data_IF_329535324494
#
_entry.id   IF_329535324494
#
_cell.length_a   1.000
_cell.length_b   1.000
_cell.length_c   1.000
_cell.angle_alpha   90.00
_cell.angle_beta   90.00
_cell.angle_gamma   90.00
#
_symmetry.space_group_name_H-M   'P 1'
#
loop_
_entity.id
_entity.type
_entity.pdbx_description
1 polymer ?
#
# COMPACT_ATOMS: atom_id res chain seq x y z
N UNK A 1 -10.27 -6.43 9.79
CA UNK A 1 -8.78 -7.16 8.96
C UNK A 1 -8.99 -8.26 9.34
N UNK A 2 -9.37 -9.10 9.96
CA UNK A 2 -8.78 -10.47 10.44
C UNK A 2 -10.59 -10.99 9.39
N UNK A 3 -11.77 -10.83 9.61
CA UNK A 3 -12.86 -11.39 9.31
C UNK A 3 -12.83 -10.64 7.68
N UNK A 4 -12.05 -10.10 7.14
CA UNK A 4 -11.94 -9.78 5.45
C UNK A 4 -10.94 -10.83 5.40
N UNK A 5 -10.11 -10.74 5.91
CA UNK A 5 -8.68 -12.11 5.68
C UNK A 5 -9.87 -13.88 5.61
N UNK A 6 -10.39 -13.94 6.20
CA UNK A 6 -11.45 -15.20 6.38
C UNK A 6 -12.08 -15.34 5.42
N UNK A 7 -12.88 -14.27 5.17
CA UNK A 7 -13.97 -13.91 4.00
C UNK A 7 -12.96 -14.80 2.21
N UNK A 8 -12.12 -13.60 2.24
CA UNK A 8 -10.95 -14.06 0.93
C UNK A 8 -10.82 -14.85 0.77
N UNK A 9 -10.08 -15.71 2.15
CA UNK A 9 -9.22 -17.16 2.45
C UNK A 9 -10.39 -17.87 1.89
N UNK A 10 -11.23 -18.29 2.13
CA UNK A 10 -12.77 -19.02 1.69
C UNK A 10 -12.87 -19.03 0.37
N UNK A 11 -13.05 -17.33 0.10
CA UNK A 11 -13.15 -17.15 -1.44
C UNK A 11 -12.19 -17.79 -2.54
N UNK A 12 -10.80 -17.75 -2.01
CA UNK A 12 -9.78 -18.32 -3.04
C UNK A 12 -9.48 -20.06 -3.04
N UNK A 13 -9.89 -20.23 -2.15
CA UNK A 13 -9.77 -21.84 -1.93
C UNK A 13 -11.32 -22.31 -2.91
N UNK A 14 -12.73 -21.94 -2.71
CA UNK A 14 -13.21 -22.22 -3.68
C UNK A 14 -13.61 -21.34 -5.23
N UNK A 15 -12.38 -20.44 -5.17
CA UNK A 15 -12.94 -19.99 -6.52
C UNK A 15 -12.06 -20.73 -7.83
N UNK A 16 -13.69 -20.84 -9.02
CA UNK A 16 -13.44 -21.56 -10.05
C UNK A 16 -13.08 -21.65 -10.81
N UNK A 17 -12.43 -19.94 -11.01
CA UNK A 17 -11.62 -19.39 -12.17
C UNK A 17 -10.11 -18.88 -11.72
N UNK A 18 -9.18 -18.99 -12.44
CA UNK A 18 -7.89 -18.44 -12.07
C UNK A 18 -7.70 -17.07 -11.82
N UNK A 19 -8.59 -15.98 -12.71
CA UNK A 19 -8.80 -14.80 -12.42
C UNK A 19 -9.05 -14.68 -11.09
N UNK A 20 -10.10 -15.38 -11.00
CA UNK A 20 -11.38 -14.85 -9.38
C UNK A 20 -10.19 -15.40 -8.73
N UNK A 21 -9.64 -16.53 -8.28
CA UNK A 21 -8.80 -16.63 -7.61
C UNK A 21 -7.24 -16.18 -7.20
N UNK A 22 -6.83 -15.44 -8.68
CA UNK A 22 -5.34 -14.44 -8.04
C UNK A 22 -6.19 -13.39 -7.18
N UNK A 23 -7.16 -12.71 -7.81
CA UNK A 23 -8.21 -11.76 -7.23
C UNK A 23 -8.61 -12.01 -5.62
N UNK A 24 -9.21 -12.88 -5.41
CA UNK A 24 -8.91 -13.87 -3.69
C UNK A 24 -8.10 -13.59 -2.92
N UNK A 25 -6.55 -14.43 -3.65
CA UNK A 25 -5.86 -14.64 -2.99
C UNK A 25 -4.88 -12.84 -2.59
N UNK A 26 -5.27 -11.97 -3.26
CA UNK A 26 -4.30 -10.65 -3.16
C UNK A 26 -4.93 -10.40 -2.51
N UNK A 27 -6.25 -10.35 -2.31
CA UNK A 27 -6.93 -9.32 -1.31
C UNK A 27 -6.90 -9.96 0.38
N UNK A 28 -7.22 -11.60 0.47
CA UNK A 28 -6.53 -11.95 1.30
C UNK A 28 -5.47 -11.59 1.56
N UNK A 29 -4.41 -11.40 1.48
CA UNK A 29 -3.02 -11.11 1.64
C UNK A 29 -2.85 -9.63 2.22
N UNK A 30 -3.64 -8.89 1.35
CA UNK A 30 -4.10 -7.35 1.91
C UNK A 30 -4.56 -7.24 3.66
N UNK A 31 -5.66 -8.09 3.38
CA UNK A 31 -6.53 -7.99 4.69
C UNK A 31 -5.41 -8.68 5.85
N UNK A 32 -4.79 -9.81 5.53
CA UNK A 32 -3.80 -10.37 6.74
C UNK A 32 -2.55 -9.96 7.19
N UNK A 33 -2.17 -8.85 6.32
CA UNK A 33 -1.29 -7.81 6.62
C UNK A 33 -1.61 -6.59 7.28
N UNK A 34 -2.78 -6.28 6.83
CA UNK A 34 -3.50 -5.46 7.61
C UNK A 34 -3.66 -5.85 8.82
N UNK A 35 -4.28 -6.91 9.19
CA UNK A 35 -4.48 -7.34 10.18
C UNK A 35 -3.66 -7.75 11.27
N UNK A 36 -2.07 -8.24 10.65
CA UNK A 36 -1.19 -8.22 11.74
C UNK A 36 -0.46 -6.49 12.13
N UNK A 37 -0.61 -6.02 11.23
CA UNK A 37 -0.60 -4.41 12.10
C UNK A 37 -1.48 -3.94 12.69
N UNK A 38 -2.76 -4.21 12.49
CA UNK A 38 -3.57 -3.50 13.76
C UNK A 38 -3.45 -4.38 14.80
N UNK A 39 -3.05 -6.05 14.76
CA UNK A 39 -3.03 -6.93 15.91
C UNK A 39 -1.84 -6.00 16.84
N UNK A 40 -0.24 -5.72 15.81
CA UNK A 40 0.77 -5.45 16.89
C UNK A 40 0.30 -3.46 17.33
N UNK A 41 -0.05 -2.85 16.36
CA UNK A 41 -0.59 -1.77 17.34
C UNK A 41 -1.36 -1.77 18.58
N UNK A 42 -2.28 -2.75 18.74
CA UNK A 42 -3.31 -2.72 20.09
C UNK A 42 -2.17 -3.91 20.62
N UNK A 43 -1.51 -4.46 20.39
CA UNK A 43 -0.30 -4.90 21.30
C UNK A 43 0.80 -3.70 21.99
N UNK A 44 0.48 -2.47 21.31
CA UNK A 44 1.58 -1.48 21.79
C UNK A 44 2.79 -1.69 21.39
N UNK A 45 2.85 -2.33 19.91
CA UNK A 45 4.32 -2.42 19.30
C UNK A 45 4.09 -1.44 17.81
N UNK A 46 5.31 -1.27 17.40
CA UNK A 46 5.34 -0.71 15.88
C UNK A 46 5.11 0.94 16.38
N UNK A 47 5.06 1.22 17.48
CA UNK A 47 4.68 2.57 17.81
C UNK A 47 6.22 3.32 18.80
N UNK A 48 6.67 4.79 18.32
CA UNK A 48 7.53 5.11 19.49
C UNK A 48 7.00 6.83 19.54
N UNK A 49 7.87 7.51 19.89
CA UNK A 49 7.84 8.80 20.79
C UNK A 49 8.70 9.82 19.97
N UNK A 50 8.51 10.09 18.45
CA UNK A 50 9.36 10.46 17.15
C UNK A 50 8.77 12.49 17.77
N UNK A 51 10.22 12.96 17.96
CA UNK A 51 10.35 14.41 18.41
C UNK A 51 9.13 14.47 19.11
N UNK A 52 8.94 14.26 20.61
CA UNK A 52 7.50 14.57 21.37
C UNK A 52 6.46 14.45 20.97
N UNK A 53 6.39 13.70 19.74
CA UNK A 53 4.62 12.71 19.55
C UNK A 53 5.08 11.22 19.21
N UNK A 54 3.42 10.72 20.07
CA UNK A 54 3.51 9.38 19.39
C UNK A 54 3.29 9.01 17.92
N UNK A 55 4.48 8.26 17.54
CA UNK A 55 4.35 8.30 16.29
C UNK A 55 4.40 6.78 15.76
N UNK A 56 3.12 6.04 15.01
CA UNK A 56 3.07 4.46 14.89
C UNK A 56 3.58 4.48 13.67
N UNK A 57 5.26 4.17 12.98
CA UNK A 57 6.30 4.11 12.22
C UNK A 57 5.71 2.49 11.69
N UNK A 58 4.90 1.77 11.86
CA UNK A 58 5.08 0.27 11.57
C UNK A 58 4.04 0.16 10.56
N UNK A 59 2.91 1.32 10.62
CA UNK A 59 2.38 1.70 9.03
C UNK A 59 3.11 1.82 8.08
N UNK A 60 4.34 2.01 7.98
CA UNK A 60 5.19 2.33 6.70
C UNK A 60 6.15 1.09 6.06
N UNK A 61 6.11 0.35 6.62
CA UNK A 61 6.69 -1.16 6.47
C UNK A 61 5.00 -2.51 6.15
N UNK A 62 4.11 -2.50 6.25
CA UNK A 62 2.89 -2.99 6.16
C UNK A 62 2.25 -2.20 5.15
N UNK A 63 2.42 -0.57 4.99
CA UNK A 63 1.83 0.00 3.57
C UNK A 63 2.71 -0.51 2.35
N UNK A 64 4.05 -0.88 2.48
CA UNK A 64 5.25 -1.07 1.84
C UNK A 64 4.56 -2.68 1.10
N UNK A 65 4.20 -3.30 1.57
CA UNK A 65 3.69 -4.77 1.51
C UNK A 65 2.22 -4.78 0.65
N UNK A 66 1.26 -4.08 1.36
CA UNK A 66 -0.19 -4.10 1.06
C UNK A 66 -0.59 -3.18 0.04
N UNK A 67 -0.23 -2.04 -0.66
CA UNK A 67 -0.29 -1.09 -1.37
C UNK A 67 0.03 -1.42 -2.68
N UNK A 68 1.49 -1.98 -2.75
CA UNK A 68 1.45 -2.90 -4.22
C UNK A 68 0.66 -4.18 -4.46
N UNK A 69 0.58 -5.08 -3.36
CA UNK A 69 -0.56 -5.75 -4.04
C UNK A 69 -1.98 -5.11 -4.35
N UNK A 70 -2.19 -3.78 -3.77
CA UNK A 70 -3.77 -3.56 -4.33
C UNK A 70 -3.64 -2.63 -5.35
N UNK A 71 -2.39 -2.70 -6.17
CA UNK A 71 -2.15 -1.57 -7.31
C UNK A 71 -2.00 -2.87 -8.09
N UNK A 72 -1.39 -4.42 -7.59
CA UNK A 72 -1.53 -4.94 -8.73
C UNK A 72 -2.93 -5.77 -8.72
N UNK A 73 -3.54 -5.87 -7.82
CA UNK A 73 -5.44 -5.91 -8.20
C UNK A 73 -5.51 -4.91 -9.16
N UNK A 74 -5.73 -3.65 -9.24
CA UNK A 74 -6.02 -2.64 -10.14
C UNK A 74 -5.28 -2.84 -11.41
N UNK A 75 -4.28 -3.23 -11.71
CA UNK A 75 -3.37 -3.41 -12.76
C UNK A 75 -4.16 -4.71 -13.26
N UNK A 76 -4.92 -6.02 -12.72
CA UNK A 76 -5.27 -7.00 -13.42
C UNK A 76 -6.17 -6.79 -13.61
N UNK A 77 -6.83 -5.82 -13.12
CA UNK A 77 -8.28 -5.56 -13.58
C UNK A 77 -8.79 -4.82 -14.56
N UNK A 78 -7.89 -3.43 -14.69
CA UNK A 78 -7.23 -2.73 -15.79
C UNK A 78 -6.70 -3.11 -16.86
N UNK A 79 -6.24 -4.70 -16.95
CA UNK A 79 -5.53 -5.44 -18.17
C UNK A 79 -4.54 -4.11 -18.60
N UNK A 80 -3.61 -3.72 -17.27
CA UNK A 80 -2.55 -2.84 -17.89
C UNK A 80 -1.20 -3.31 -18.51
N UNK A 81 -0.74 -2.51 -18.87
CA UNK A 81 0.87 -3.37 -19.55
C UNK A 81 1.68 -3.01 -18.29
N UNK A 82 2.53 -4.35 -18.53
CA UNK A 82 3.54 -4.48 -17.25
C UNK A 82 4.32 -3.11 -16.86
N UNK A 83 5.05 -2.21 -18.53
CA UNK A 83 5.23 -0.88 -17.92
C UNK A 83 4.76 0.78 -17.11
N UNK A 84 3.71 0.28 -17.17
CA UNK A 84 2.46 0.57 -16.71
C UNK A 84 2.48 0.61 -14.98
N UNK A 85 2.47 -0.93 -15.11
CA UNK A 85 2.52 -1.62 -13.53
C UNK A 85 3.51 -1.16 -12.97
N UNK A 86 5.00 -1.43 -13.36
CA UNK A 86 5.91 -1.20 -12.91
C UNK A 86 6.20 0.22 -12.68
N UNK A 87 6.09 0.68 -13.55
CA UNK A 87 5.57 2.66 -12.58
C UNK A 87 4.80 2.85 -11.44
N UNK A 88 3.94 2.54 -11.83
CA UNK A 88 3.19 2.39 -10.37
C UNK A 88 3.42 1.91 -9.15
N UNK A 89 4.13 0.62 -9.79
CA UNK A 89 5.14 -0.33 -8.33
C UNK A 89 6.06 0.79 -7.74
N UNK A 90 6.70 1.43 -8.53
CA UNK A 90 8.42 2.11 -8.26
C UNK A 90 7.70 3.64 -7.63
N UNK A 91 7.25 4.40 -8.22
CA UNK A 91 6.12 5.53 -7.50
C UNK A 91 5.56 4.89 -6.12
N UNK A 92 4.61 3.86 -5.91
CA UNK A 92 4.35 3.48 -4.67
C UNK A 92 5.53 3.59 -3.66
N UNK A 93 6.07 3.00 -3.90
CA UNK A 93 7.57 2.22 -3.12
C UNK A 93 8.32 3.38 -2.88
N UNK A 94 8.53 4.69 -3.84
CA UNK A 94 9.12 5.83 -3.41
C UNK A 94 8.81 6.49 -2.41
N UNK A 95 7.15 7.17 -3.12
CA UNK A 95 6.20 7.53 -1.93
C UNK A 95 6.18 7.02 -0.74
N UNK A 96 6.18 5.71 -0.29
CA UNK A 96 5.68 5.13 0.82
C UNK A 96 7.90 5.50 1.83
N UNK A 97 8.62 5.13 1.41
CA UNK A 97 10.12 5.32 1.70
C UNK A 97 10.05 6.89 1.82
N UNK A 98 9.73 7.55 1.32
CA UNK A 98 9.72 9.21 1.32
C UNK A 98 8.91 10.00 2.60
N UNK A 99 7.59 9.15 2.41
CA UNK A 99 6.31 9.38 3.62
C UNK A 99 7.31 8.98 4.90
N UNK A 100 8.40 7.66 5.46
CA UNK A 100 8.74 7.39 6.55
C UNK A 100 9.80 8.20 6.53
N UNK A 101 10.71 8.64 6.15
CA UNK A 101 11.93 9.76 6.13
C UNK A 101 11.19 11.15 6.63
N UNK A 102 10.18 11.52 5.91
CA UNK A 102 9.63 12.55 6.79
C UNK A 102 8.92 12.53 7.67
N UNK A 103 8.71 11.38 8.15
CA UNK A 103 7.77 10.89 9.76
C UNK A 103 8.78 11.22 10.35
N UNK A 104 10.07 10.68 9.76
CA UNK A 104 10.98 10.26 11.14
C UNK A 104 11.87 11.94 11.16
N UNK A 105 11.68 12.57 10.29
CA UNK A 105 12.70 13.89 10.70
C UNK A 105 12.10 14.91 11.08
N UNK A 106 12.91 15.75 12.07
CA UNK A 106 12.81 16.86 12.31
C UNK A 106 12.15 17.69 11.40
N UNK A 107 11.32 19.00 12.28
CA UNK A 107 10.64 20.38 11.75
C UNK A 107 12.50 21.18 11.50
N UNK A 108 12.50 21.62 10.02
CA UNK A 108 11.43 21.92 9.18
C UNK A 108 12.10 21.19 8.01
N UNK A 109 13.10 19.53 7.90
CA UNK A 109 13.54 18.85 7.26
C UNK A 109 12.22 17.95 6.24
N UNK A 110 11.64 17.72 7.44
CA UNK A 110 10.75 16.87 7.12
C UNK A 110 9.42 17.53 5.63
N UNK A 111 9.55 18.81 5.90
CA UNK A 111 8.84 19.41 4.24
C UNK A 111 9.73 18.87 3.15
N UNK A 112 10.92 18.74 3.19
CA UNK A 112 11.97 18.72 1.69
C UNK A 112 10.85 16.93 1.61
N UNK A 113 11.44 16.25 2.26
CA UNK A 113 10.94 15.13 2.11
C UNK A 113 9.39 14.55 1.56
N UNK A 114 8.94 15.65 2.44
CA UNK A 114 6.87 15.86 1.87
C UNK A 114 6.61 16.40 0.86
N UNK A 115 7.51 17.20 0.45
CA UNK A 115 7.46 17.52 -1.39
C UNK A 115 7.85 16.78 -2.03
N UNK A 116 8.90 16.19 -2.09
CA UNK A 116 9.08 14.82 -2.97
C UNK A 116 7.94 13.72 -3.15
N UNK A 117 7.38 13.64 -1.84
CA UNK A 117 6.30 12.36 -1.68
C UNK A 117 5.11 12.77 -2.54
N UNK A 118 4.47 14.04 -2.45
CA UNK A 118 3.68 15.04 -3.48
C UNK A 118 3.62 14.76 -4.35
N UNK A 119 5.08 15.77 -5.16
CA UNK A 119 5.18 15.27 -6.60
C UNK A 119 5.09 13.65 -7.50
N UNK A 120 5.82 12.75 -6.72
CA UNK A 120 5.47 11.19 -7.28
C UNK A 120 4.14 10.66 -7.47
N UNK A 121 3.06 11.25 -6.19
CA UNK A 121 1.43 11.10 -6.01
C UNK A 121 1.24 11.94 -6.99
N UNK A 122 1.73 13.00 -7.34
CA UNK A 122 0.28 13.50 -8.64
C UNK A 122 1.34 12.82 -9.91
N UNK A 123 2.43 12.55 -10.11
CA UNK A 123 2.90 11.55 -11.41
C UNK A 123 1.98 10.39 -11.15
N UNK A 124 2.19 9.69 -10.08
CA UNK A 124 1.03 8.32 -10.00
C UNK A 124 -0.32 8.72 -10.16
N UNK A 125 -1.10 9.67 -10.26
CA UNK A 125 -2.12 9.84 -10.40
C UNK A 125 -2.66 10.46 -11.48
N UNK A 126 -1.80 10.99 -12.36
CA UNK A 126 -1.70 11.68 -13.52
C UNK A 126 -1.76 10.72 -14.37
N UNK A 127 -1.04 9.53 -14.79
CA UNK A 127 -0.92 8.11 -15.12
C UNK A 127 -2.10 7.44 -15.26
N UNK A 128 -3.09 7.04 -13.91
CA UNK A 128 -4.39 6.68 -13.61
C UNK A 128 -5.45 7.31 -14.62
N UNK A 129 -5.39 8.37 -15.25
CA UNK A 129 -6.44 9.01 -15.57
C UNK A 129 -6.67 9.11 -17.22
N UNK A 130 -5.62 8.66 -17.72
CA UNK A 130 -5.54 8.15 -19.57
C UNK A 130 -6.03 6.91 -20.42
N UNK A 131 -6.86 6.16 -19.34
CA UNK A 131 -7.15 5.44 -20.04
C UNK A 131 -9.35 5.10 -20.22
N UNK A 132 -9.18 6.79 -20.39
CA UNK A 132 -10.34 6.75 -20.81
C UNK A 132 -10.17 8.03 -21.40
N UNK A 133 -9.65 7.83 -22.81
CA UNK A 133 -10.02 9.00 -23.98
C UNK A 133 -9.50 8.16 -25.26
N UNK A 134 -10.20 6.92 -25.44
CA UNK A 134 -10.16 6.64 -26.85
C UNK A 134 -11.47 6.03 -26.79
#
# INVERSE_FOLDING_TARGET
MALGATFFGFGSHNAKTEGWRKLYTLSFFICLIASALYLATALGQGQSIVYGRPTVWVRYITWSLSTPLLLLIFAFLGRTSLTLTGSLLGANAFMIATGLVATLSPKPINYIWSKYRTKVVGIAQSRTHWTRMD
#
